data_IF_270451068038
#
_entry.id   IF_270451068038
#
_cell.length_a   1.000
_cell.length_b   1.000
_cell.length_c   1.000
_cell.angle_alpha   90.00
_cell.angle_beta   90.00
_cell.angle_gamma   90.00
#
_symmetry.space_group_name_H-M   'P 1'
#
loop_
_entity.id
_entity.type
_entity.pdbx_description
1 polymer ?
#
# COMPACT_ATOMS: atom_id res chain seq x y z
N UNK A 1 7.66 17.99 -0.67
CA UNK A 1 8.32 17.29 -2.14
C UNK A 1 9.70 16.88 -2.09
N UNK A 2 11.16 17.73 -1.05
CA UNK A 2 12.24 17.24 -0.69
C UNK A 2 12.08 16.20 0.02
N UNK A 3 11.00 15.69 0.90
CA UNK A 3 10.83 14.46 1.41
C UNK A 3 10.74 12.98 -0.11
N UNK A 4 10.31 13.55 -0.44
CA UNK A 4 9.51 12.48 -1.93
C UNK A 4 11.35 12.18 -2.37
N UNK A 5 12.04 13.40 -2.35
CA UNK A 5 13.37 13.16 -3.34
C UNK A 5 14.54 12.78 -2.45
N UNK A 6 14.88 12.84 -1.43
CA UNK A 6 15.42 11.76 -0.31
C UNK A 6 15.26 10.57 -0.33
N UNK A 7 13.71 10.13 -0.17
CA UNK A 7 13.08 8.53 -0.50
C UNK A 7 13.45 8.18 -1.39
N UNK A 8 13.15 8.42 -2.38
CA UNK A 8 13.62 8.04 -3.68
C UNK A 8 15.31 7.65 -3.76
N UNK A 9 16.29 8.80 -3.24
CA UNK A 9 17.46 8.71 -3.04
C UNK A 9 18.18 7.46 -2.14
N UNK A 10 16.66 6.71 -1.91
CA UNK A 10 17.71 5.35 -0.80
C UNK A 10 17.83 6.15 0.82
N UNK A 11 17.10 6.87 0.82
CA UNK A 11 17.20 7.87 2.27
C UNK A 11 15.97 7.23 3.50
N UNK A 12 16.12 6.34 4.13
CA UNK A 12 15.05 5.51 4.70
C UNK A 12 14.54 6.56 5.62
N UNK A 13 15.46 6.94 6.22
CA UNK A 13 14.64 8.10 7.52
C UNK A 13 13.30 8.99 6.64
N UNK A 14 13.73 9.42 5.16
CA UNK A 14 13.01 10.39 4.87
C UNK A 14 11.71 9.59 4.24
N UNK A 15 11.83 8.09 3.91
CA UNK A 15 10.61 7.59 3.89
C UNK A 15 9.87 6.90 4.93
N UNK A 16 10.32 7.21 6.12
CA UNK A 16 9.35 6.92 7.00
C UNK A 16 8.56 8.26 7.40
N UNK A 17 9.93 9.09 7.29
CA UNK A 17 8.96 10.68 7.68
C UNK A 17 7.38 10.48 6.60
N UNK A 18 7.91 10.60 5.50
CA UNK A 18 6.78 11.04 3.93
C UNK A 18 5.80 10.15 4.29
N UNK A 19 5.85 8.46 5.13
CA UNK A 19 4.88 7.48 5.64
C UNK A 19 4.10 7.87 5.99
N UNK A 20 4.66 8.58 7.19
CA UNK A 20 4.17 8.85 8.43
C UNK A 20 2.81 10.06 8.46
N UNK A 21 3.58 11.25 7.38
CA UNK A 21 2.69 12.22 7.13
C UNK A 21 1.10 11.92 6.72
N UNK A 22 0.96 10.79 5.78
CA UNK A 22 -0.08 10.15 5.40
C UNK A 22 -0.62 8.85 6.40
N UNK A 23 -0.07 8.29 7.83
CA UNK A 23 -0.34 7.06 8.24
C UNK A 23 -1.74 7.14 8.84
N UNK A 24 -2.05 8.03 8.89
CA UNK A 24 -3.40 7.58 9.86
C UNK A 24 -4.77 7.96 8.44
N UNK A 25 -4.16 8.37 7.75
CA UNK A 25 -5.43 8.19 6.28
C UNK A 25 -5.46 7.15 5.61
N UNK A 26 -4.24 6.62 5.70
CA UNK A 26 -3.91 5.58 4.65
C UNK A 26 -4.53 4.34 5.69
N UNK A 27 -4.05 4.09 6.80
CA UNK A 27 -5.31 3.50 7.92
C UNK A 27 -6.74 3.27 7.68
N UNK A 28 -6.89 4.18 7.65
CA UNK A 28 -8.67 4.52 7.64
C UNK A 28 -8.66 3.81 6.32
N UNK A 29 -8.44 4.31 5.18
CA UNK A 29 -8.92 3.79 3.90
C UNK A 29 -8.58 2.20 4.40
N UNK A 30 -7.42 1.50 5.05
CA UNK A 30 -7.47 0.07 4.82
C UNK A 30 -8.27 -0.04 5.65
N UNK A 31 -8.65 0.10 6.73
CA UNK A 31 -9.91 0.07 7.62
C UNK A 31 -11.25 -0.41 6.79
N UNK A 32 -11.87 1.12 5.98
CA UNK A 32 -12.37 1.23 5.39
C UNK A 32 -13.14 -0.30 4.23
N UNK A 33 -11.80 -0.50 3.70
CA UNK A 33 -11.78 -1.62 2.45
C UNK A 33 -11.68 -2.92 2.88
N UNK A 34 -11.16 -3.20 4.37
CA UNK A 34 -11.39 -4.80 4.91
C UNK A 34 -12.13 -4.92 6.01
N UNK A 35 -12.76 -3.61 6.32
CA UNK A 35 -13.92 -3.84 7.43
C UNK A 35 -13.26 -4.83 8.45
N UNK A 36 -12.26 -5.19 8.80
CA UNK A 36 -12.14 -5.85 9.88
C UNK A 36 -10.51 -5.63 10.40
N UNK A 37 -9.84 -5.33 11.49
CA UNK A 37 -8.83 -4.45 12.24
C UNK A 37 -7.10 -4.98 11.52
N UNK A 38 -7.49 -6.86 12.14
CA UNK A 38 -6.78 -7.04 11.26
C UNK A 38 -5.96 -7.39 10.04
N UNK A 39 -7.05 -7.26 9.20
CA UNK A 39 -7.03 -7.30 7.56
C UNK A 39 -6.34 -6.04 7.05
N UNK A 40 -6.93 -4.92 7.97
CA UNK A 40 -6.64 -3.76 7.76
C UNK A 40 -4.89 -3.51 8.09
N UNK A 41 -4.65 -3.99 9.13
CA UNK A 41 -3.14 -3.71 9.64
C UNK A 41 -1.92 -4.60 8.85
N UNK A 42 -2.81 -5.51 7.99
CA UNK A 42 -1.66 -6.79 7.24
C UNK A 42 -2.27 -5.76 6.04
N UNK A 43 -3.05 -4.85 5.64
CA UNK A 43 -3.34 -4.59 4.16
C UNK A 43 -2.15 -3.30 4.39
N UNK A 44 -1.98 -2.42 5.32
CA UNK A 44 -1.31 -1.33 5.30
C UNK A 44 0.34 -1.67 5.58
N UNK A 45 0.67 -2.80 6.44
CA UNK A 45 1.78 -3.32 5.85
C UNK A 45 2.48 -4.09 4.59
N UNK A 46 1.08 -4.05 4.01
CA UNK A 46 1.86 -4.84 2.40
C UNK A 46 2.03 -3.14 1.35
N UNK A 47 0.95 -2.10 1.81
CA UNK A 47 1.17 -0.91 1.17
C UNK A 47 2.58 -0.55 1.39
N UNK A 48 2.57 -0.42 2.54
CA UNK A 48 4.26 -0.05 3.33
C UNK A 48 4.95 -0.57 2.49
N UNK A 49 5.64 -1.85 2.03
CA UNK A 49 6.46 -2.40 1.57
C UNK A 49 6.60 -2.26 -0.40
N UNK A 50 5.32 -2.12 -0.62
CA UNK A 50 5.14 -1.54 -2.59
C UNK A 50 5.35 -0.22 -2.26
N UNK A 51 5.06 0.72 -1.27
CA UNK A 51 5.32 2.10 -1.26
C UNK A 51 7.18 2.17 -1.44
N UNK A 52 7.77 1.25 -0.84
CA UNK A 52 9.30 1.57 -0.46
C UNK A 52 9.98 1.20 -1.56
N UNK A 53 9.49 -0.15 -2.22
CA UNK A 53 9.85 -0.58 -3.36
C UNK A 53 9.78 -0.06 -4.91
N UNK A 54 8.37 0.89 -4.70
CA UNK A 54 7.85 1.57 -6.11
C UNK A 54 8.41 3.45 -6.14
N UNK A 55 8.91 3.57 -4.69
CA UNK A 55 9.03 5.45 -4.60
C UNK A 55 9.50 5.54 -5.78
N UNK A 56 11.16 4.64 -5.79
CA UNK A 56 11.43 5.27 -6.97
C UNK A 56 11.37 5.56 -8.56
N UNK A 57 10.21 4.97 -9.03
CA UNK A 57 9.48 5.37 -9.60
C UNK A 57 8.22 6.07 -10.09
N UNK A 58 8.22 6.66 -8.55
CA UNK A 58 6.94 8.01 -8.24
C UNK A 58 7.90 9.34 -9.38
N UNK A 59 6.51 9.74 -10.09
CA UNK A 59 7.17 10.70 -11.33
C UNK A 59 6.42 12.35 -10.98
N UNK A 60 5.94 12.36 -10.02
CA UNK A 60 5.01 13.86 -9.19
C UNK A 60 4.09 14.01 -10.73
N UNK A 61 3.62 13.58 -10.66
CA UNK A 61 2.67 13.49 -11.99
C UNK A 61 0.71 13.60 -10.82
N UNK A 62 1.08 13.31 -9.61
CA UNK A 62 0.21 13.15 -8.60
C UNK A 62 0.57 13.90 -7.14
N UNK A 63 -0.77 14.19 -6.63
CA UNK A 63 0.33 14.20 -5.24
C UNK A 63 1.01 13.17 -4.62
N UNK A 64 1.36 13.09 -3.95
CA UNK A 64 2.32 11.70 -3.13
C UNK A 64 1.30 11.09 -2.58
N UNK A 65 0.02 11.48 -1.34
CA UNK A 65 -1.15 10.49 -1.30
C UNK A 65 -1.75 10.23 -2.30
N UNK A 66 -1.94 10.57 -3.17
CA UNK A 66 -3.44 9.78 -4.51
C UNK A 66 -2.10 8.77 -4.64
N UNK A 67 -1.33 8.54 -4.93
CA UNK A 67 -0.11 7.45 -5.21
C UNK A 67 -0.05 6.80 -4.22
N UNK A 68 0.05 6.94 -2.83
CA UNK A 68 -0.59 6.06 -1.70
C UNK A 68 -1.86 5.31 -1.95
N UNK A 69 -2.73 6.48 -2.31
CA UNK A 69 -4.13 5.53 -2.27
C UNK A 69 -4.10 4.80 -3.23
N UNK A 70 -3.30 5.18 -4.37
CA UNK A 70 -4.02 3.85 -5.69
C UNK A 70 -3.02 2.72 -5.43
N UNK A 71 -1.71 2.66 -5.01
CA UNK A 71 -1.08 1.73 -4.49
C UNK A 71 -2.07 0.88 -3.15
N UNK A 72 -3.06 1.74 -2.32
CA UNK A 72 -3.24 0.96 -1.21
C UNK A 72 -4.54 0.24 -1.51
N UNK A 73 -5.58 0.99 -2.67
CA UNK A 73 -6.85 0.69 -3.17
C UNK A 73 -6.20 -1.01 -4.17
N UNK A 74 -5.08 -0.66 -5.18
CA UNK A 74 -4.95 -1.87 -5.98
C UNK A 74 -4.37 -2.99 -5.02
N UNK A 75 -3.78 -2.76 -3.98
CA UNK A 75 -2.63 -3.37 -3.19
C UNK A 75 -4.38 -5.09 -2.48
N UNK A 76 -5.48 -3.77 -1.87
CA UNK A 76 -6.47 -4.60 -1.47
C UNK A 76 -6.99 -5.51 -2.67
N UNK A 77 -7.33 -5.23 -3.40
CA UNK A 77 -7.78 -5.63 -4.73
C UNK A 77 -7.00 -7.23 -5.27
N UNK A 78 -5.68 -6.79 -4.93
CA UNK A 78 -5.11 -7.85 -5.70
C UNK A 78 -4.76 -9.10 -4.59
N UNK A 79 -5.34 -8.60 -2.97
CA UNK A 79 -5.15 -9.48 -1.61
C UNK A 79 -6.51 -10.22 -1.85
N UNK A 80 -7.85 -9.36 -2.61
CA UNK A 80 -9.04 -9.93 -2.36
C UNK A 80 -8.85 -11.48 -3.38
N UNK A 81 -8.53 -10.99 -4.58
CA UNK A 81 -8.27 -11.95 -5.60
C UNK A 81 -7.45 -13.11 -5.22
N UNK A 82 -6.62 -12.75 -4.70
CA UNK A 82 -6.05 -14.32 -4.27
C UNK A 82 -6.28 -15.09 -3.35
N UNK A 83 -7.03 -14.35 -2.40
CA UNK A 83 -8.21 -15.29 -1.12
C UNK A 83 -9.33 -15.90 -2.06
N UNK A 84 -10.33 -15.46 -3.34
CA UNK A 84 -11.12 -15.89 -3.53
C UNK A 84 -10.64 -16.61 -4.61
N UNK A 85 -9.82 -16.83 -5.25
CA UNK A 85 -9.06 -17.73 -5.87
C UNK A 85 -8.79 -19.30 -5.55
N UNK A 86 -7.89 -19.06 -4.15
CA UNK A 86 -7.34 -19.91 -4.03
C UNK A 86 -8.32 -20.90 -3.96
N UNK A 87 -9.74 -21.22 -2.81
CA UNK A 87 -10.47 -21.79 -2.58
C UNK A 87 -11.15 -22.53 -3.67
N UNK A 88 -11.03 -21.64 -4.72
CA UNK A 88 -11.75 -21.87 -6.12
C UNK A 88 -10.94 -23.29 -6.95
N UNK A 89 -9.71 -22.84 -6.58
CA UNK A 89 -8.39 -23.57 -7.35
C UNK A 89 -8.07 -24.89 -6.84
N UNK A 90 -8.66 -24.95 -5.20
CA UNK A 90 -8.64 -25.69 -4.14
C UNK A 90 -9.83 -26.76 -4.94
N UNK A 91 -10.49 -26.59 -5.19
CA UNK A 91 -12.10 -26.69 -5.51
C UNK A 91 -11.77 -27.40 -7.16
N UNK A 92 -11.00 -26.74 -7.66
CA UNK A 92 -11.19 -27.51 -9.42
C UNK A 92 -10.09 -28.28 -9.10
N UNK A 93 -8.82 -28.02 -8.04
CA UNK A 93 -7.95 -29.26 -8.48
C UNK A 93 -8.48 -30.66 -7.67
N UNK A 94 -9.37 -30.68 -7.06
CA UNK A 94 -9.65 -31.81 -6.49
C UNK A 94 -10.86 -32.95 -6.94
#
# INVERSE_FOLDING_TARGET
RQLIQLAQAGDSKAFHQLVALHDEKIMTLAFQLTQNKTDAEDLYQEVFIKAYKSISKFRFQSAFYTWLYRITVNTFYNLKRSQNKMPIQEAFED
#
